data_IF_753904793728
#
_entry.id   IF_753904793728
#
_cell.length_a   1.000
_cell.length_b   1.000
_cell.length_c   1.000
_cell.angle_alpha   90.00
_cell.angle_beta   90.00
_cell.angle_gamma   90.00
#
_symmetry.space_group_name_H-M   'P 1'
#
loop_
_entity.id
_entity.type
_entity.pdbx_description
1 polymer ?
#
# COMPACT_ATOMS: atom_id res chain seq x y z
N UNK A 1 5.83 -1.48 -37.98
CA UNK A 1 6.59 -0.49 -37.25
C UNK A 1 5.46 -0.89 -35.57
N UNK A 2 4.89 -1.82 -35.69
CA UNK A 2 4.12 -2.19 -34.17
C UNK A 2 4.78 -3.40 -33.20
N UNK A 3 5.83 -4.30 -33.36
CA UNK A 3 6.90 -4.77 -32.95
C UNK A 3 6.94 -4.30 -32.13
N UNK A 4 8.01 -2.92 -32.39
CA UNK A 4 8.72 -2.19 -31.92
C UNK A 4 7.90 -1.57 -30.08
N UNK A 5 6.48 -0.82 -30.78
CA UNK A 5 5.73 -0.45 -29.70
C UNK A 5 5.75 -1.66 -28.59
N UNK A 6 5.18 -2.65 -28.65
CA UNK A 6 4.72 -3.90 -27.81
C UNK A 6 6.06 -4.20 -27.28
N UNK A 7 7.12 -3.69 -27.65
CA UNK A 7 8.58 -4.32 -27.11
C UNK A 7 8.59 -3.26 -25.70
N UNK A 8 8.40 -2.22 -26.21
CA UNK A 8 8.78 -0.98 -24.92
C UNK A 8 7.14 -1.05 -24.21
N UNK A 9 6.29 -1.32 -24.25
CA UNK A 9 4.91 -1.45 -23.47
C UNK A 9 5.26 -2.77 -22.72
N UNK A 10 5.78 -3.95 -23.24
CA UNK A 10 6.40 -5.23 -22.03
C UNK A 10 7.54 -4.39 -21.22
N UNK A 11 8.60 -3.77 -21.86
CA UNK A 11 9.76 -3.24 -20.88
C UNK A 11 8.78 -2.25 -19.76
N UNK A 12 8.20 -1.47 -20.16
CA UNK A 12 7.45 -0.98 -19.21
C UNK A 12 6.25 -1.41 -18.50
N UNK A 13 5.85 -2.75 -18.58
CA UNK A 13 5.15 -3.16 -17.72
C UNK A 13 5.98 -3.81 -16.53
N UNK A 14 6.86 -3.95 -16.84
CA UNK A 14 7.61 -5.08 -15.74
C UNK A 14 8.26 -4.04 -14.97
N UNK A 15 8.20 -2.63 -14.85
CA UNK A 15 8.58 -1.97 -14.16
C UNK A 15 7.34 -1.63 -13.09
N UNK A 16 6.98 -2.32 -12.02
CA UNK A 16 5.61 -1.74 -10.76
C UNK A 16 5.93 0.23 -11.03
N UNK A 17 4.70 0.50 -11.14
CA UNK A 17 4.45 1.77 -11.23
C UNK A 17 3.89 2.05 -9.44
N UNK A 18 5.38 1.67 -8.47
CA UNK A 18 5.18 1.93 -6.87
C UNK A 18 5.11 3.63 -6.98
N UNK A 19 3.69 3.77 -6.77
CA UNK A 19 4.29 5.61 -6.02
C UNK A 19 4.63 4.95 -4.75
N UNK A 20 6.24 5.71 -4.53
CA UNK A 20 6.68 5.70 -3.64
C UNK A 20 5.94 7.24 -2.72
N UNK A 21 5.46 7.17 -1.86
CA UNK A 21 5.20 8.45 -0.97
C UNK A 21 6.23 9.04 -0.61
N UNK A 22 7.27 9.82 -0.44
CA UNK A 22 8.17 10.28 0.24
C UNK A 22 9.40 9.47 0.19
N UNK A 23 9.60 8.80 -0.95
CA UNK A 23 10.87 7.87 -0.33
C UNK A 23 10.72 6.42 0.69
N UNK A 24 10.23 7.06 1.38
CA UNK A 24 9.99 5.76 2.68
C UNK A 24 9.35 4.59 2.90
N UNK A 25 8.14 5.00 2.14
CA UNK A 25 7.20 3.63 1.95
C UNK A 25 5.91 3.44 0.68
N UNK A 26 6.21 1.92 0.61
CA UNK A 26 5.39 2.16 -0.90
C UNK A 26 3.74 2.49 -0.76
N UNK A 27 3.36 3.14 -1.65
CA UNK A 27 1.93 3.65 -1.42
C UNK A 27 0.88 2.60 -1.59
N UNK A 28 0.73 1.67 -1.38
CA UNK A 28 0.21 0.34 -1.95
C UNK A 28 -0.79 -0.30 -1.02
N UNK A 29 -1.64 -1.34 -1.36
CA UNK A 29 -2.41 -1.96 -0.60
C UNK A 29 -2.43 -2.62 0.69
N UNK A 30 -0.98 -3.05 0.36
CA UNK A 30 -0.12 -3.52 1.52
C UNK A 30 -0.26 -2.29 2.95
N UNK A 31 0.40 -1.50 2.88
CA UNK A 31 0.06 -0.01 4.05
C UNK A 31 -1.18 0.68 3.99
N UNK A 32 -2.15 0.42 3.10
CA UNK A 32 -3.55 0.95 3.84
C UNK A 32 -3.94 -0.42 4.62
N UNK A 33 -3.80 -1.59 4.39
CA UNK A 33 -3.89 -2.59 5.11
C UNK A 33 -3.23 -2.54 6.58
N UNK A 34 -1.87 -2.22 6.51
CA UNK A 34 -1.54 -1.78 8.21
C UNK A 34 -1.97 -0.85 8.99
N UNK A 35 -2.57 0.47 8.04
CA UNK A 35 -3.05 1.69 8.41
C UNK A 35 -3.89 1.04 9.23
N UNK A 36 -4.79 0.34 8.79
CA UNK A 36 -6.15 -0.51 8.56
C UNK A 36 -5.91 -1.23 9.87
N UNK A 37 -5.50 -2.16 10.13
CA UNK A 37 -4.59 -3.26 11.05
C UNK A 37 -4.61 -2.39 12.55
N UNK A 38 -3.69 -1.05 12.56
CA UNK A 38 -2.91 -0.25 13.50
C UNK A 38 -4.02 0.22 13.82
N UNK A 39 -5.34 0.85 13.20
CA UNK A 39 -6.49 1.11 13.53
C UNK A 39 -6.99 0.52 14.26
N UNK A 40 -7.44 -0.81 13.84
CA UNK A 40 -8.63 -1.38 14.65
C UNK A 40 -8.25 -1.90 15.79
N UNK A 41 -6.31 -2.22 15.83
CA UNK A 41 -5.99 -2.81 17.33
C UNK A 41 -6.04 -1.36 18.17
N UNK A 42 -5.66 0.19 17.95
CA UNK A 42 -6.21 0.89 18.73
C UNK A 42 -7.31 0.68 19.48
N UNK A 43 -8.12 1.45 18.45
CA UNK A 43 -9.55 0.77 18.62
C UNK A 43 -10.10 -0.05 19.84
N UNK A 44 -9.54 -1.31 19.48
CA UNK A 44 -10.01 -2.56 20.35
C UNK A 44 -8.97 -2.22 21.55
N UNK A 45 -7.71 -1.35 22.03
CA UNK A 45 -7.12 -1.28 23.09
C UNK A 45 -7.68 -0.28 23.93
N UNK A 46 -8.32 0.79 22.99
CA UNK A 46 -9.06 1.79 23.75
C UNK A 46 -10.40 0.95 24.73
N UNK A 47 -11.06 0.12 23.71
CA UNK A 47 -12.44 0.07 24.00
C UNK A 47 -12.16 -0.93 25.30
N UNK A 48 -10.95 -2.03 25.18
CA UNK A 48 -10.89 -2.70 26.37
C UNK A 48 -10.24 -1.97 27.66
N UNK A 49 -9.44 -0.82 27.60
CA UNK A 49 -9.31 -0.07 28.66
C UNK A 49 -10.17 0.70 29.18
N UNK A 50 -11.33 1.68 28.54
CA UNK A 50 -12.37 2.40 28.58
C UNK A 50 -13.44 1.66 28.96
N UNK A 51 -13.91 0.44 28.79
CA UNK A 51 -14.65 -0.15 28.72
C UNK A 51 -14.31 -1.09 30.44
N UNK A 52 -13.23 -0.89 30.89
CA UNK A 52 -12.83 -1.29 31.91
C UNK A 52 -13.13 -0.47 33.59
N UNK A 53 -14.71 0.14 33.01
CA UNK A 53 -15.30 0.99 33.92
C UNK A 53 -16.86 0.71 34.70
#
# INVERSE_FOLDING_TARGET
SNRKAVMILLQRSQTPIALKAAKMVPVGLQTMAAVLKTSISYYMILNTVAGER
#
